data_IF_957894750303
#
_entry.id   IF_957894750303
#
_cell.length_a   1.000
_cell.length_b   1.000
_cell.length_c   1.000
_cell.angle_alpha   90.00
_cell.angle_beta   90.00
_cell.angle_gamma   90.00
#
_symmetry.space_group_name_H-M   'P 1'
#
loop_
_entity.id
_entity.type
_entity.pdbx_description
1 polymer ?
#
# COMPACT_ATOMS: atom_id res chain seq x y z
N UNK A 1 61.19 20.80 36.94
CA UNK A 1 60.95 21.31 35.60
C UNK A 1 60.51 20.26 35.13
N UNK A 2 59.05 20.10 34.88
CA UNK A 2 58.44 18.76 34.02
C UNK A 2 57.62 19.23 33.14
N UNK A 3 58.45 18.72 31.70
CA UNK A 3 57.93 18.57 30.45
C UNK A 3 56.70 17.90 30.31
N UNK A 4 55.49 18.66 30.12
CA UNK A 4 54.03 18.09 29.57
C UNK A 4 54.22 17.99 28.22
N UNK A 5 54.12 16.43 27.75
CA UNK A 5 53.69 16.34 26.02
C UNK A 5 52.60 17.04 25.63
N UNK A 6 52.62 18.38 24.48
CA UNK A 6 51.83 18.25 23.78
C UNK A 6 51.32 17.56 22.51
N UNK A 7 49.83 17.21 22.57
CA UNK A 7 49.75 16.42 21.77
C UNK A 7 48.57 17.52 20.51
N UNK A 8 49.34 17.27 19.27
CA UNK A 8 48.96 17.63 17.99
C UNK A 8 47.29 17.21 17.64
N UNK A 9 46.49 17.70 17.78
CA UNK A 9 44.68 16.78 16.99
C UNK A 9 45.46 17.11 15.79
N UNK A 10 45.32 15.77 14.80
CA UNK A 10 45.02 16.11 12.97
C UNK A 10 43.58 16.05 13.16
N UNK A 11 42.60 17.25 12.72
CA UNK A 11 41.17 17.10 12.11
C UNK A 11 41.59 16.72 11.06
N UNK A 12 40.88 15.26 10.58
CA UNK A 12 40.51 14.64 9.85
C UNK A 12 39.22 15.11 9.12
N UNK A 13 39.48 16.07 8.41
CA UNK A 13 37.96 16.62 7.47
C UNK A 13 37.56 15.23 6.55
N UNK A 14 36.73 14.07 6.73
CA UNK A 14 36.04 13.36 6.25
C UNK A 14 35.67 14.43 5.67
N UNK A 15 35.76 14.51 4.33
CA UNK A 15 34.59 14.89 2.99
C UNK A 15 33.98 13.86 2.74
N UNK A 16 33.17 13.71 3.05
CA UNK A 16 31.99 12.96 2.32
C UNK A 16 31.92 13.09 1.52
N UNK A 17 32.34 12.61 0.28
CA UNK A 17 31.59 13.00 -1.23
C UNK A 17 30.53 11.77 -1.36
N UNK A 18 29.32 12.82 -1.43
CA UNK A 18 27.82 12.41 -1.19
C UNK A 18 28.16 11.87 -2.75
N UNK A 19 28.72 10.69 -3.32
CA UNK A 19 28.16 10.24 -4.43
C UNK A 19 27.05 9.73 -4.91
N UNK A 20 26.01 10.74 -4.95
CA UNK A 20 24.62 10.83 -5.87
C UNK A 20 24.59 9.54 -6.32
N UNK A 21 24.30 7.91 -5.80
CA UNK A 21 23.56 7.37 -6.66
C UNK A 21 22.28 7.71 -7.37
N UNK A 22 23.09 7.85 -8.86
CA UNK A 22 21.23 8.34 -9.34
C UNK A 22 20.28 7.53 -9.24
N UNK A 23 19.43 8.00 -8.94
CA UNK A 23 18.52 6.94 -8.20
C UNK A 23 17.73 6.64 -9.69
N UNK A 24 16.88 5.62 -9.38
CA UNK A 24 16.45 4.59 -10.46
C UNK A 24 15.31 5.45 -11.20
N UNK A 25 15.10 5.47 -12.44
CA UNK A 25 13.76 7.10 -12.84
C UNK A 25 12.11 6.37 -12.43
N UNK A 26 12.05 4.96 -12.21
CA UNK A 26 11.17 4.47 -11.64
C UNK A 26 10.78 4.28 -9.90
N UNK A 27 12.02 4.92 -9.28
CA UNK A 27 11.68 5.24 -7.42
C UNK A 27 10.93 5.62 -7.18
N UNK A 28 10.61 5.27 -6.10
CA UNK A 28 8.98 5.45 -5.37
C UNK A 28 9.62 7.01 -5.32
N UNK A 29 8.76 8.26 -4.61
CA UNK A 29 9.04 9.32 -4.13
C UNK A 29 9.34 9.55 -2.66
N UNK A 30 10.71 9.79 -2.68
CA UNK A 30 11.75 10.25 -1.68
C UNK A 30 10.60 10.91 -0.20
N UNK A 31 10.74 10.90 1.25
CA UNK A 31 10.27 11.99 1.86
C UNK A 31 10.96 13.27 1.46
N UNK A 32 11.99 13.17 0.86
CA UNK A 32 12.30 14.42 0.59
C UNK A 32 11.73 15.71 -0.99
N UNK A 33 11.36 14.40 -1.30
CA UNK A 33 10.74 14.89 -2.63
C UNK A 33 9.03 14.94 -2.29
N UNK A 34 8.42 14.18 -1.57
CA UNK A 34 7.22 14.43 -0.88
C UNK A 34 7.41 16.21 -0.40
N UNK A 35 8.09 16.77 0.34
CA UNK A 35 8.16 17.61 1.20
C UNK A 35 8.32 18.54 -0.11
N UNK A 36 8.97 18.79 -0.89
CA UNK A 36 9.38 19.14 -2.38
C UNK A 36 7.56 19.63 -3.04
N UNK A 37 6.99 18.51 -2.91
CA UNK A 37 5.86 18.84 -3.64
C UNK A 37 4.70 19.24 -2.98
N UNK A 38 4.70 19.34 -1.65
CA UNK A 38 3.92 19.99 -0.64
C UNK A 38 4.29 21.15 -0.48
N UNK A 39 5.71 21.93 -0.55
CA UNK A 39 6.16 23.12 -0.46
C UNK A 39 5.47 23.68 -1.55
N UNK A 40 5.70 23.08 -3.06
CA UNK A 40 5.67 23.91 -4.07
C UNK A 40 4.12 24.10 -4.66
N UNK A 41 2.76 23.16 -3.99
CA UNK A 41 1.56 23.17 -4.14
C UNK A 41 1.18 24.23 -3.44
N UNK A 42 1.64 23.98 -1.73
CA UNK A 42 0.83 24.76 -0.50
C UNK A 42 1.58 26.68 -1.30
N UNK A 43 3.32 26.68 -2.35
CA UNK A 43 3.16 28.23 -2.21
C UNK A 43 2.43 28.60 -3.19
N UNK A 44 2.20 27.76 -4.47
CA UNK A 44 0.89 27.65 -5.48
C UNK A 44 -0.34 28.48 -5.01
N UNK A 45 -1.20 27.53 -4.48
CA UNK A 45 -2.26 27.81 -3.60
C UNK A 45 -2.18 28.85 -2.15
N UNK A 46 -1.24 29.55 -1.82
CA UNK A 46 -1.06 30.29 -0.77
C UNK A 46 -2.32 31.57 -0.15
N UNK A 47 -3.00 31.91 -1.49
CA UNK A 47 -4.35 32.88 -1.44
C UNK A 47 -5.53 31.73 -0.83
N UNK A 48 -5.47 30.60 -0.60
CA UNK A 48 -6.66 29.52 -0.98
C UNK A 48 -6.75 29.39 0.85
N UNK A 49 -8.13 28.96 0.81
CA UNK A 49 -8.11 28.16 3.19
C UNK A 49 -7.72 27.44 3.03
N UNK A 50 -7.86 26.28 2.27
CA UNK A 50 -7.47 24.97 2.26
C UNK A 50 -7.10 24.66 0.58
N UNK A 51 -6.23 23.24 1.01
CA UNK A 51 -5.53 22.43 0.01
C UNK A 51 -5.45 21.16 0.91
N UNK A 52 -5.97 20.02 0.13
CA UNK A 52 -5.87 18.61 0.73
C UNK A 52 -5.58 18.09 -0.29
N UNK A 53 -4.35 17.01 0.06
CA UNK A 53 -3.97 16.08 -0.90
C UNK A 53 -4.24 14.94 -1.19
N UNK A 54 -5.17 14.39 -1.98
CA UNK A 54 -5.84 13.13 -2.07
C UNK A 54 -5.11 12.10 -2.77
N UNK A 55 -3.82 12.41 -4.05
CA UNK A 55 -2.79 11.54 -4.39
C UNK A 55 -1.77 12.30 -4.40
N UNK A 56 -0.48 12.24 -4.09
CA UNK A 56 0.92 12.03 -4.62
C UNK A 56 1.64 11.19 -4.83
N UNK A 57 1.95 11.22 -6.59
CA UNK A 57 2.80 9.67 -6.64
C UNK A 57 3.73 10.06 -7.71
N UNK A 58 4.32 9.24 -8.31
CA UNK A 58 5.92 9.40 -9.39
C UNK A 58 4.84 9.32 -10.84
N UNK A 59 4.95 10.96 -11.56
CA UNK A 59 4.85 10.88 -12.56
C UNK A 59 5.78 10.26 -14.08
N UNK A 60 5.36 9.13 -13.94
CA UNK A 60 6.77 7.65 -14.72
C UNK A 60 7.07 8.34 -16.07
N UNK A 61 8.48 8.60 -16.12
CA UNK A 61 8.41 9.14 -17.24
C UNK A 61 8.21 8.29 -18.80
N UNK A 62 8.36 8.87 -19.95
CA UNK A 62 8.17 7.84 -21.06
C UNK A 62 8.91 7.00 -21.34
N UNK A 63 8.25 5.70 -21.82
CA UNK A 63 8.93 4.39 -21.14
C UNK A 63 9.58 4.34 -22.84
N UNK A 64 10.12 4.99 -23.44
CA UNK A 64 11.30 5.12 -24.06
C UNK A 64 11.99 5.86 -23.68
N UNK A 65 12.31 7.14 -22.75
CA UNK A 65 13.16 7.75 -21.95
C UNK A 65 13.82 6.80 -20.97
N UNK A 66 12.99 5.95 -20.31
CA UNK A 66 13.50 4.64 -19.26
C UNK A 66 14.39 3.59 -19.96
N UNK A 67 13.68 2.77 -20.92
CA UNK A 67 14.53 2.31 -21.66
C UNK A 67 15.67 2.62 -22.80
N UNK A 68 15.79 3.54 -22.85
CA UNK A 68 17.05 4.08 -22.97
C UNK A 68 18.04 4.85 -21.90
N UNK A 69 17.65 4.67 -20.96
CA UNK A 69 18.43 5.35 -19.38
C UNK A 69 19.10 3.89 -19.66
N UNK A 70 18.13 2.51 -19.16
CA UNK A 70 18.40 1.24 -19.09
C UNK A 70 19.65 0.71 -20.00
N UNK A 71 19.74 0.78 -21.25
CA UNK A 71 20.69 0.93 -22.56
C UNK A 71 22.03 1.06 -22.39
N UNK A 72 21.73 2.89 -22.14
CA UNK A 72 23.05 3.39 -21.80
C UNK A 72 23.82 3.69 -20.51
N UNK A 73 23.34 3.23 -19.61
CA UNK A 73 23.65 3.11 -18.22
C UNK A 73 25.50 2.91 -17.92
N UNK A 74 25.68 4.52 -18.21
CA UNK A 74 26.88 4.85 -17.29
C UNK A 74 26.90 5.37 -16.39
N UNK A 75 27.80 5.52 -15.28
CA UNK A 75 27.57 6.47 -14.19
C UNK A 75 27.46 7.93 -14.81
N UNK A 76 27.96 8.26 -15.79
CA UNK A 76 27.78 9.16 -16.28
C UNK A 76 26.14 9.80 -17.60
N UNK A 77 25.40 8.56 -17.49
CA UNK A 77 23.92 9.09 -18.66
C UNK A 77 23.26 9.79 -17.44
N UNK A 78 22.85 11.43 -18.17
CA UNK A 78 21.34 11.75 -17.18
C UNK A 78 20.51 11.17 -17.06
N UNK A 79 19.77 10.59 -16.28
CA UNK A 79 18.32 10.12 -15.72
C UNK A 79 17.15 11.28 -16.39
N UNK A 80 16.04 10.56 -16.31
CA UNK A 80 15.23 11.07 -17.35
C UNK A 80 14.45 12.75 -15.95
N UNK A 81 14.03 13.44 -16.28
CA UNK A 81 13.47 14.17 -15.30
C UNK A 81 12.59 13.76 -14.30
N UNK A 82 12.58 13.27 -12.79
CA UNK A 82 11.88 13.08 -12.04
C UNK A 82 10.51 13.94 -11.94
N UNK A 83 9.38 13.64 -12.05
CA UNK A 83 7.89 14.83 -11.75
C UNK A 83 7.30 14.13 -10.93
N UNK A 84 6.43 14.74 -10.62
CA UNK A 84 5.12 14.04 -9.58
C UNK A 84 3.66 14.18 -10.04
N UNK A 85 2.68 13.37 -10.08
CA UNK A 85 1.43 13.55 -10.16
C UNK A 85 0.70 14.22 -9.16
N UNK A 86 -0.10 14.98 -8.86
CA UNK A 86 -1.15 15.06 -7.49
C UNK A 86 -2.25 15.71 -7.94
N UNK A 87 -3.42 14.74 -7.34
CA UNK A 87 -4.80 14.98 -7.46
C UNK A 87 -4.80 15.77 -5.57
N UNK A 88 -5.15 16.92 -5.58
CA UNK A 88 -5.49 17.98 -4.54
C UNK A 88 -6.99 18.40 -4.59
N UNK A 89 -7.20 18.79 -3.55
CA UNK A 89 -8.91 19.54 -3.54
C UNK A 89 -8.26 21.50 -3.25
N UNK A 90 -8.74 22.15 -3.58
CA UNK A 90 -8.78 23.37 -3.01
C UNK A 90 -10.37 23.96 -2.87
N UNK A 91 -10.17 24.47 -1.32
CA UNK A 91 -11.27 24.94 -0.88
C UNK A 91 -12.23 24.19 -0.44
N UNK A 92 -12.36 22.45 -0.87
CA UNK A 92 -12.79 21.50 -0.29
C UNK A 92 -14.42 21.76 -1.60
N UNK A 93 -13.71 22.49 -2.57
CA UNK A 93 -14.23 22.92 -3.78
C UNK A 93 -14.21 22.00 -5.19
N UNK A 94 -12.96 22.55 -5.36
CA UNK A 94 -12.35 21.96 -6.87
C UNK A 94 -11.56 20.97 -7.04
N UNK A 95 -11.35 20.36 -7.46
CA UNK A 95 -10.24 19.38 -7.75
C UNK A 95 -9.20 19.53 -8.81
N UNK A 96 -7.75 19.45 -8.24
CA UNK A 96 -7.06 19.88 -9.33
C UNK A 96 -5.95 18.48 -9.77
N UNK A 97 -5.34 18.78 -11.33
CA UNK A 97 -4.39 17.85 -11.14
C UNK A 97 -3.25 18.82 -11.81
N UNK A 98 -2.04 18.23 -10.71
CA UNK A 98 -0.87 18.79 -11.03
C UNK A 98 -0.01 18.25 -11.18
N UNK A 99 0.79 18.65 -12.15
CA UNK A 99 2.50 18.23 -12.20
C UNK A 99 3.31 19.17 -11.62
N UNK A 100 4.44 18.54 -11.42
CA UNK A 100 5.83 18.99 -10.31
C UNK A 100 6.78 18.52 -10.75
N UNK A 101 7.57 19.36 -11.20
CA UNK A 101 8.87 18.89 -11.22
C UNK A 101 9.61 19.02 -10.53
N UNK A 102 10.36 17.82 -9.77
CA UNK A 102 11.23 17.23 -8.50
C UNK A 102 12.25 17.52 -8.51
N UNK A 103 13.00 18.22 -9.30
CA UNK A 103 14.16 18.97 -9.45
C UNK A 103 14.64 20.53 -9.17
N UNK A 104 13.51 21.17 -10.03
CA UNK A 104 13.25 22.85 -9.62
C UNK A 104 12.15 23.05 -8.69
N UNK A 105 11.52 21.82 -7.85
CA UNK A 105 10.70 22.16 -7.41
C UNK A 105 9.40 23.13 -7.79
N UNK A 106 9.20 23.10 -9.05
CA UNK A 106 7.68 24.00 -9.72
C UNK A 106 6.65 23.65 -10.34
N UNK A 107 5.75 24.24 -10.44
CA UNK A 107 4.68 23.70 -10.74
C UNK A 107 4.64 23.67 -12.04
N UNK A 108 4.37 22.47 -13.23
CA UNK A 108 4.46 22.36 -14.57
C UNK A 108 3.13 22.41 -15.39
N UNK A 109 2.62 22.11 -14.72
CA UNK A 109 0.88 22.18 -15.04
C UNK A 109 0.01 22.50 -14.01
N UNK A 110 -0.91 23.25 -13.68
CA UNK A 110 -2.61 22.74 -12.93
C UNK A 110 -3.51 23.10 -13.53
N UNK A 111 -4.21 22.00 -13.68
CA UNK A 111 -5.65 21.54 -14.73
C UNK A 111 -6.68 21.60 -13.69
N UNK A 112 -8.18 21.96 -13.64
CA UNK A 112 -9.04 21.58 -13.40
C UNK A 112 -9.67 20.91 -13.40
N UNK A 113 -9.92 19.91 -12.60
CA UNK A 113 -11.11 18.65 -13.21
C UNK A 113 -12.72 18.46 -13.25
N UNK A 114 -13.09 18.89 -14.00
CA UNK A 114 -14.47 19.00 -14.89
C UNK A 114 -15.22 17.39 -15.28
N UNK A 115 -14.04 16.43 -14.87
CA UNK A 115 -15.32 15.09 -15.35
C UNK A 115 -15.76 14.61 -14.27
N UNK A 116 -16.16 13.52 -14.04
CA UNK A 116 -17.15 12.97 -13.77
C UNK A 116 -16.44 12.06 -11.94
N UNK A 117 -16.71 11.95 -10.91
CA UNK A 117 -16.33 11.20 -9.53
C UNK A 117 -14.93 11.88 -8.95
N UNK A 118 -14.76 11.45 -7.99
CA UNK A 118 -13.94 12.40 -7.04
C UNK A 118 -12.89 11.35 -6.80
N UNK A 119 -11.81 11.81 -5.72
CA UNK A 119 -10.16 11.12 -5.40
C UNK A 119 -10.90 10.33 -4.69
N UNK A 120 -9.11 9.63 -4.45
CA UNK A 120 -9.68 8.80 -2.88
C UNK A 120 -9.95 9.77 -2.17
N UNK A 121 -10.59 8.91 -0.84
CA UNK A 121 -10.53 9.14 0.34
C UNK A 121 -9.46 9.54 0.86
N UNK A 122 -9.26 10.94 1.89
CA UNK A 122 -8.32 10.67 3.07
C UNK A 122 -8.50 10.13 4.33
N UNK A 123 -7.89 9.55 4.85
CA UNK A 123 -7.66 9.21 6.33
C UNK A 123 -8.92 10.06 7.32
N UNK A 124 -8.17 11.24 7.36
CA UNK A 124 -8.52 12.53 8.05
C UNK A 124 -9.99 12.67 7.68
N UNK A 125 -9.85 12.75 6.22
CA UNK A 125 -12.17 13.30 6.29
C UNK A 125 -12.68 11.82 6.55
N UNK A 126 -12.09 10.94 6.54
CA UNK A 126 -12.76 9.40 7.18
C UNK A 126 -12.88 9.23 8.08
N UNK A 127 -11.60 10.16 9.29
CA UNK A 127 -11.85 10.10 10.41
C UNK A 127 -12.96 10.79 11.35
N UNK A 128 -12.80 12.10 10.47
CA UNK A 128 -14.14 13.13 10.81
C UNK A 128 -15.38 12.55 10.59
N UNK A 129 -15.41 12.07 9.56
CA UNK A 129 -16.81 11.98 9.17
C UNK A 129 -17.46 10.73 10.28
N UNK A 130 -16.86 9.68 10.25
CA UNK A 130 -16.91 8.36 11.23
C UNK A 130 -16.90 9.19 13.03
N UNK A 131 -16.50 10.12 12.79
CA UNK A 131 -16.79 10.91 14.30
C UNK A 131 -18.75 11.65 14.81
N UNK A 132 -19.02 11.74 13.29
CA UNK A 132 -20.56 12.71 13.13
C UNK A 132 -21.44 12.41 13.94
N UNK A 133 -21.51 10.68 13.86
CA UNK A 133 -22.38 10.41 14.07
C UNK A 133 -23.28 10.21 15.96
N UNK A 134 -21.51 10.54 16.63
CA UNK A 134 -21.65 10.19 18.06
C UNK A 134 -22.04 11.92 18.71
N UNK A 135 -21.63 13.03 17.62
CA UNK A 135 -22.54 14.01 18.11
C UNK A 135 -24.03 14.02 17.69
N UNK A 136 -24.57 13.34 17.30
CA UNK A 136 -25.56 13.64 16.10
C UNK A 136 -26.92 13.25 16.90
N UNK A 137 -27.75 13.79 17.73
CA UNK A 137 -29.14 13.43 18.24
C UNK A 137 -29.54 12.58 18.14
N UNK A 138 -30.67 13.10 16.80
CA UNK A 138 -30.91 11.70 16.18
C UNK A 138 -30.27 10.28 16.53
N UNK A 139 -29.12 9.97 15.97
CA UNK A 139 -28.25 8.60 16.32
C UNK A 139 -28.25 8.43 17.99
N UNK A 140 -27.96 9.25 18.41
CA UNK A 140 -27.86 8.81 20.23
C UNK A 140 -29.53 8.59 21.09
N UNK A 141 -30.19 9.07 20.61
CA UNK A 141 -31.70 8.79 20.71
C UNK A 141 -32.06 6.83 19.94
N UNK A 142 -31.37 6.75 18.92
CA UNK A 142 -31.63 5.20 18.26
C UNK A 142 -30.62 4.46 18.88
N UNK A 143 -29.42 4.89 19.90
CA UNK A 143 -29.11 3.51 20.28
C UNK A 143 -29.32 3.72 21.59
N UNK A 144 -29.91 4.74 22.16
CA UNK A 144 -30.09 4.42 23.89
C UNK A 144 -31.62 3.72 23.66
N UNK A 145 -32.56 3.86 22.53
CA UNK A 145 -33.35 2.64 22.44
C UNK A 145 -33.28 1.24 21.96
N UNK A 146 -31.88 1.12 21.60
CA UNK A 146 -31.45 -0.43 21.63
C UNK A 146 -30.63 -0.96 22.69
N UNK A 147 -30.36 0.28 24.24
CA UNK A 147 -29.93 -0.17 25.30
C UNK A 147 -28.01 -0.19 24.31
N UNK A 148 -27.56 0.42 23.86
CA UNK A 148 -26.37 0.85 23.40
C UNK A 148 -25.81 1.69 24.05
N UNK A 149 -24.65 1.55 23.98
CA UNK A 149 -23.95 2.98 24.75
C UNK A 149 -22.76 2.87 23.53
N UNK A 150 -22.72 4.55 23.93
CA UNK A 150 -21.82 5.71 22.45
C UNK A 150 -20.62 5.52 22.80
N UNK A 151 -20.34 5.06 23.91
CA UNK A 151 -18.48 4.81 23.98
C UNK A 151 -18.19 3.24 23.30
N UNK A 152 -18.99 2.42 23.31
CA UNK A 152 -18.80 1.48 22.47
C UNK A 152 -19.28 1.64 21.19
N UNK A 153 -19.45 2.63 20.69
CA UNK A 153 -19.52 2.76 19.05
C UNK A 153 -18.35 2.93 18.73
N UNK A 154 -18.08 2.24 17.19
CA UNK A 154 -17.10 2.35 16.39
C UNK A 154 -17.97 2.57 15.12
N UNK A 155 -17.39 3.80 14.35
CA UNK A 155 -18.02 3.85 13.18
C UNK A 155 -17.14 3.96 11.93
N UNK A 156 -17.40 3.49 10.34
CA UNK A 156 -16.87 3.56 9.62
C UNK A 156 -17.35 3.92 8.05
N UNK A 157 -16.50 4.32 7.02
CA UNK A 157 -16.92 5.59 6.26
C UNK A 157 -17.18 4.14 4.83
N UNK A 158 -18.08 4.57 3.88
CA UNK A 158 -18.11 3.41 2.94
C UNK A 158 -18.69 4.56 1.74
N UNK A 159 -18.20 4.38 0.59
CA UNK A 159 -18.12 4.60 -0.68
C UNK A 159 -19.54 4.29 -1.23
N UNK A 160 -20.48 5.43 -1.61
CA UNK A 160 -21.53 5.32 -2.24
C UNK A 160 -21.95 4.94 -3.62
N UNK A 161 -21.10 4.79 -4.52
CA UNK A 161 -20.77 4.67 -5.67
C UNK A 161 -21.81 6.01 -6.42
N UNK A 162 -22.19 4.81 -8.06
CA UNK A 162 -23.80 6.06 -8.45
C UNK A 162 -24.59 4.89 -9.02
N UNK A 163 -25.61 4.79 -8.71
CA UNK A 163 -27.10 4.73 -8.89
C UNK A 163 -28.12 5.52 -10.31
N UNK A 164 -27.70 6.27 -11.02
CA UNK A 164 -28.09 6.82 -12.06
C UNK A 164 -28.59 8.28 -11.55
N UNK A 165 -28.03 8.81 -10.37
CA UNK A 165 -28.82 10.06 -9.79
C UNK A 165 -28.79 11.47 -11.33
N UNK A 166 -29.45 12.54 -10.90
CA UNK A 166 -29.73 13.72 -11.77
C UNK A 166 -29.55 14.82 -11.39
N UNK A 167 -28.74 15.62 -11.54
CA UNK A 167 -28.84 16.92 -10.82
C UNK A 167 -27.58 18.15 -10.70
N UNK A 168 -27.79 19.07 -10.37
CA UNK A 168 -26.40 19.87 -10.53
C UNK A 168 -26.03 20.09 -8.70
N UNK A 169 -24.55 19.14 -8.96
CA UNK A 169 -23.97 18.78 -7.17
C UNK A 169 -24.03 17.69 -7.34
N UNK A 170 -22.79 16.68 -7.97
CA UNK A 170 -22.39 15.40 -7.67
C UNK A 170 -22.10 16.29 -6.13
N UNK A 171 -22.30 15.39 -4.75
CA UNK A 171 -21.83 16.26 -3.74
C UNK A 171 -20.68 15.22 -3.14
N UNK A 172 -19.53 14.76 -2.51
CA UNK A 172 -18.93 13.90 -1.98
C UNK A 172 -19.65 12.96 -1.21
N UNK A 173 -20.49 12.62 -1.30
CA UNK A 173 -20.98 11.68 -0.69
C UNK A 173 -20.58 10.18 0.38
N UNK A 174 -20.75 10.04 1.48
CA UNK A 174 -20.74 8.74 1.91
C UNK A 174 -21.50 8.09 2.93
N UNK A 175 -21.45 6.72 3.00
CA UNK A 175 -22.50 6.22 4.12
C UNK A 175 -21.54 5.83 5.28
N UNK A 176 -22.12 6.14 6.65
CA UNK A 176 -21.64 5.88 7.55
C UNK A 176 -22.13 4.79 8.53
N UNK A 177 -21.63 3.68 8.80
CA UNK A 177 -22.24 2.62 9.28
C UNK A 177 -21.10 2.16 10.91
N UNK A 178 -22.18 2.12 11.62
CA UNK A 178 -21.35 1.60 13.46
C UNK A 178 -21.59 0.21 13.39
N UNK A 179 -20.81 -0.47 14.98
CA UNK A 179 -20.41 -1.24 15.17
C UNK A 179 -20.65 -1.09 16.51
N UNK A 180 -21.07 -1.94 17.59
CA UNK A 180 -20.73 -2.53 18.98
C UNK A 180 -19.91 -3.14 19.21
N UNK A 181 -19.15 -2.82 20.37
CA UNK A 181 -17.76 -3.69 20.75
C UNK A 181 -18.19 -4.87 21.95
N UNK A 182 -18.63 -4.08 22.80
CA UNK A 182 -18.72 -4.74 24.25
C UNK A 182 -17.81 -5.80 24.79
N UNK A 183 -16.80 -5.73 24.91
CA UNK A 183 -15.01 -5.97 25.27
C UNK A 183 -14.94 -6.74 23.99
N UNK A 184 -15.05 -7.06 22.59
CA UNK A 184 -14.25 -7.60 21.78
C UNK A 184 -13.75 -6.30 20.61
N UNK A 185 -12.32 -6.82 20.22
CA UNK A 185 -11.86 -5.99 18.87
C UNK A 185 -12.52 -6.16 17.66
N UNK A 186 -13.47 -7.56 17.23
CA UNK A 186 -13.97 -7.67 16.12
C UNK A 186 -15.26 -7.16 15.77
N UNK A 187 -15.07 -5.84 15.81
CA UNK A 187 -16.05 -4.77 14.83
C UNK A 187 -17.26 -5.37 14.04
N UNK A 188 -16.47 -5.98 13.34
CA UNK A 188 -17.24 -6.28 11.69
C UNK A 188 -18.53 -7.37 11.81
N UNK A 189 -17.94 -8.18 13.11
CA UNK A 189 -19.05 -9.39 13.34
C UNK A 189 -20.27 -8.32 14.69
N UNK A 190 -20.11 -7.39 14.68
CA UNK A 190 -21.10 -6.59 15.64
C UNK A 190 -21.73 -5.23 15.12
N UNK A 191 -21.95 -5.20 14.02
CA UNK A 191 -22.88 -4.30 13.19
C UNK A 191 -24.05 -3.95 14.20
N UNK A 192 -24.23 -2.38 14.08
CA UNK A 192 -25.52 -1.74 14.26
C UNK A 192 -26.52 -1.59 13.05
N UNK A 193 -26.99 -2.89 13.05
CA UNK A 193 -27.71 -2.48 11.50
C UNK A 193 -29.13 -1.81 11.68
N UNK A 194 -29.83 -1.83 10.34
CA UNK A 194 -31.31 -0.38 10.11
C UNK A 194 -30.77 0.80 10.56
N UNK A 195 -29.71 1.79 10.64
CA UNK A 195 -29.32 2.67 10.71
C UNK A 195 -28.88 3.06 9.22
N UNK A 196 -28.88 3.83 8.63
CA UNK A 196 -28.49 4.85 7.43
C UNK A 196 -28.56 5.95 7.60
N UNK A 197 -26.83 6.31 7.44
CA UNK A 197 -26.33 7.50 8.08
C UNK A 197 -25.56 8.22 6.99
N UNK A 198 -25.84 8.94 6.27
CA UNK A 198 -25.45 10.01 5.03
C UNK A 198 -24.32 11.10 5.59
N UNK A 199 -23.38 11.32 4.79
CA UNK A 199 -22.51 12.26 5.18
C UNK A 199 -22.12 12.74 3.74
N UNK A 200 -22.09 14.50 3.94
CA UNK A 200 -21.25 14.98 2.59
C UNK A 200 -19.87 15.28 3.23
N UNK A 201 -18.77 14.80 2.37
CA UNK A 201 -17.38 15.03 3.20
C UNK A 201 -16.67 16.94 2.72
N UNK A 202 -17.22 17.11 1.71
CA UNK A 202 -16.97 18.54 1.34
C UNK A 202 -17.07 19.16 2.63
N UNK A 203 -18.94 18.93 3.45
CA UNK A 203 -19.23 20.02 4.12
C UNK A 203 -18.97 19.63 5.44
N UNK A 204 -18.44 18.25 5.69
CA UNK A 204 -18.02 17.69 6.69
C UNK A 204 -19.46 17.47 7.81
N UNK A 205 -20.86 17.16 7.09
CA UNK A 205 -21.74 17.04 7.83
C UNK A 205 -22.75 16.13 7.36
N UNK A 206 -23.52 15.45 8.37
CA UNK A 206 -24.84 14.59 8.03
C UNK A 206 -25.84 15.08 7.23
N UNK A 207 -26.48 15.00 6.13
CA UNK A 207 -26.88 15.46 5.08
C UNK A 207 -28.37 14.75 5.02
N UNK A 208 -28.18 13.02 5.97
CA UNK A 208 -29.19 12.30 5.45
C UNK A 208 -29.13 11.48 7.18
N UNK A 209 -30.00 10.97 7.48
CA UNK A 209 -30.51 10.35 8.73
C UNK A 209 -31.54 9.21 8.22
N UNK A 210 -31.60 7.71 8.84
CA UNK A 210 -32.80 7.09 8.63
C UNK A 210 -32.49 5.72 9.98
N UNK A 211 -33.86 5.82 10.35
CA UNK A 211 -33.56 4.68 11.43
C UNK A 211 -34.73 3.77 11.04
N UNK A 212 -34.75 2.59 10.21
CA UNK A 212 -35.67 1.45 9.78
C UNK A 212 -36.28 0.93 11.11
N UNK A 213 -35.48 0.36 11.80
CA UNK A 213 -36.11 -0.36 12.79
C UNK A 213 -34.63 -1.37 13.41
N UNK A 214 -35.11 -1.85 14.64
CA UNK A 214 -34.13 -2.87 15.61
C UNK A 214 -33.83 -3.38 15.02
N UNK A 215 -32.87 -3.88 14.90
CA UNK A 215 -31.90 -5.33 14.24
C UNK A 215 -30.85 -5.85 15.50
N UNK A 216 -31.39 -6.74 16.09
CA UNK A 216 -30.66 -7.37 17.47
C UNK A 216 -29.15 -7.07 17.34
N UNK A 217 -28.29 -6.64 17.51
CA UNK A 217 -26.83 -6.86 17.34
C UNK A 217 -26.26 -8.10 18.00
N UNK A 218 -25.76 -9.09 17.61
CA UNK A 218 -24.75 -10.09 17.79
C UNK A 218 -24.04 -9.91 19.00
N UNK A 219 -24.11 -11.09 19.67
CA UNK A 219 -23.23 -11.84 20.81
C UNK A 219 -22.37 -11.24 20.63
N UNK A 220 -20.98 -10.66 21.13
CA UNK A 220 -19.42 -10.60 20.98
C UNK A 220 -18.56 -11.91 21.66
N UNK A 221 -19.21 -12.76 22.60
CA UNK A 221 -18.82 -13.85 23.12
C UNK A 221 -18.32 -15.00 22.05
N UNK A 222 -17.07 -15.33 22.21
CA UNK A 222 -16.29 -16.25 20.89
C UNK A 222 -15.96 -15.31 19.32
N UNK A 223 -16.24 -14.78 19.26
CA UNK A 223 -15.81 -13.13 18.14
C UNK A 223 -14.22 -12.42 18.35
N UNK A 224 -14.31 -12.71 19.07
CA UNK A 224 -12.43 -11.92 19.40
C UNK A 224 -11.76 -12.96 18.56
N UNK A 225 -10.39 -12.24 18.00
CA UNK A 225 -9.54 -13.58 17.57
C UNK A 225 -7.86 -13.46 17.94
N UNK A 226 -7.66 -12.36 18.80
CA UNK A 226 -6.12 -12.26 19.61
C UNK A 226 -6.70 -13.41 20.95
N UNK A 227 -5.19 -14.19 20.31
CA UNK A 227 -4.59 -15.52 21.17
C UNK A 227 -4.75 -15.26 22.85
N UNK A 228 -4.63 -13.84 23.20
CA UNK A 228 -4.69 -13.86 24.68
C UNK A 228 -6.15 -13.40 25.51
N UNK A 229 -6.97 -13.52 24.39
CA UNK A 229 -8.54 -13.46 24.64
C UNK A 229 -9.11 -14.92 24.68
N UNK A 230 -8.03 -16.13 24.11
CA UNK A 230 -9.07 -17.02 23.74
C UNK A 230 -8.87 -18.22 24.65
N UNK A 231 -9.69 -19.11 24.64
CA UNK A 231 -9.67 -20.49 25.71
C UNK A 231 -9.28 -21.08 25.28
N UNK A 232 -8.62 -22.43 25.97
CA UNK A 232 -8.65 -23.56 25.59
C UNK A 232 -9.76 -24.79 25.19
N UNK A 233 -9.50 -25.73 24.33
CA UNK A 233 -8.78 -26.06 24.15
C UNK A 233 -8.14 -25.38 22.95
N UNK A 234 -6.92 -25.27 23.15
CA UNK A 234 -6.28 -24.89 21.84
C UNK A 234 -5.91 -26.05 20.38
N UNK A 235 -5.91 -25.91 19.03
CA UNK A 235 -5.86 -26.94 18.42
C UNK A 235 -4.56 -27.81 18.65
N UNK A 236 -4.82 -28.67 17.43
CA UNK A 236 -3.35 -29.73 17.76
C UNK A 236 -2.11 -28.97 17.82
N UNK A 237 -1.13 -29.15 18.27
CA UNK A 237 0.09 -28.44 18.69
C UNK A 237 0.89 -28.89 16.98
N UNK A 238 1.86 -27.87 16.58
CA UNK A 238 2.61 -27.88 15.54
C UNK A 238 3.79 -27.98 16.00
N UNK A 239 4.67 -28.66 15.00
CA UNK A 239 5.82 -28.54 15.23
C UNK A 239 6.79 -27.55 14.79
N UNK A 240 7.64 -26.99 15.47
CA UNK A 240 8.58 -25.48 14.65
C UNK A 240 9.07 -25.96 13.63
N UNK A 241 8.98 -25.40 12.43
CA UNK A 241 10.20 -25.61 11.21
C UNK A 241 11.19 -24.28 11.44
N UNK A 242 12.50 -24.22 11.04
CA UNK A 242 13.34 -23.32 10.64
C UNK A 242 14.08 -23.49 9.35
N UNK A 243 13.99 -22.44 8.54
CA UNK A 243 14.36 -22.18 7.36
C UNK A 243 15.63 -21.69 7.50
N UNK A 244 17.01 -22.08 7.04
CA UNK A 244 18.11 -21.39 7.53
C UNK A 244 19.13 -21.36 5.91
N UNK A 245 19.22 -19.97 5.99
CA UNK A 245 20.20 -19.97 4.45
C UNK A 245 21.73 -19.86 4.89
N UNK A 246 22.74 -20.51 5.17
CA UNK A 246 24.08 -20.35 5.70
C UNK A 246 24.68 -18.96 5.09
N UNK A 247 24.35 -19.19 3.07
CA UNK A 247 25.60 -18.53 3.25
C UNK A 247 24.61 -16.57 2.44
N UNK A 248 23.39 -16.10 3.41
CA UNK A 248 22.24 -15.43 3.15
C UNK A 248 21.59 -15.43 1.94
N UNK A 249 21.32 -14.57 1.40
CA UNK A 249 20.16 -14.67 0.23
C UNK A 249 21.10 -15.07 -1.11
N UNK A 250 20.41 -15.11 -1.89
CA UNK A 250 20.44 -15.34 -3.32
C UNK A 250 19.91 -14.33 -4.49
N UNK A 251 19.71 -13.28 -3.58
CA UNK A 251 19.39 -11.72 -4.20
C UNK A 251 20.35 -11.06 -3.68
N UNK A 252 20.86 -9.98 -4.19
CA UNK A 252 21.11 -8.55 -3.81
C UNK A 252 20.09 -7.29 -4.23
N UNK A 253 19.99 -6.43 -2.96
CA UNK A 253 19.07 -5.02 -3.38
C UNK A 253 20.25 -3.96 -3.54
N UNK A 254 20.04 -3.59 -4.67
CA UNK A 254 20.26 -1.98 -5.31
C UNK A 254 19.54 -0.97 -4.89
N UNK A 255 19.09 -0.12 -3.88
CA UNK A 255 18.33 0.56 -3.45
C UNK A 255 16.72 -0.23 -3.76
N UNK A 256 16.00 -0.17 -4.98
CA UNK A 256 14.92 -0.83 -5.39
C UNK A 256 14.93 -1.81 -6.85
N UNK A 257 16.15 -1.79 -6.80
CA UNK A 257 16.66 -3.17 -8.28
C UNK A 257 16.90 -4.33 -7.25
N UNK A 258 16.53 -5.43 -8.28
CA UNK A 258 17.04 -6.64 -7.28
C UNK A 258 17.33 -7.52 -8.16
N UNK A 259 18.62 -7.86 -7.79
CA UNK A 259 19.21 -8.91 -8.73
C UNK A 259 18.30 -10.35 -9.16
N UNK A 260 18.27 -10.61 -10.61
CA UNK A 260 17.38 -10.75 -11.51
C UNK A 260 16.37 -9.56 -12.29
N UNK A 261 16.98 -8.46 -12.32
CA UNK A 261 16.78 -7.41 -13.25
C UNK A 261 15.59 -7.26 -13.22
N UNK A 262 15.04 -6.77 -12.37
CA UNK A 262 13.49 -6.04 -12.12
C UNK A 262 14.14 -5.14 -11.13
N UNK A 263 12.89 -3.99 -11.16
CA UNK A 263 12.77 -3.30 -9.79
C UNK A 263 11.03 -2.71 -9.30
N UNK A 264 11.55 -2.63 -8.04
CA UNK A 264 10.61 -2.84 -7.22
C UNK A 264 9.78 -1.40 -6.75
N UNK A 265 8.75 -0.54 -7.15
CA UNK A 265 8.50 0.73 -6.98
C UNK A 265 7.22 0.38 -5.96
N UNK A 266 6.96 1.74 -5.19
CA UNK A 266 5.51 1.51 -4.45
C UNK A 266 4.79 3.11 -5.15
N UNK A 267 3.79 2.83 -4.99
CA UNK A 267 2.19 3.78 -5.27
C UNK A 267 1.31 4.14 -4.54
N UNK A 268 1.00 5.13 -3.93
CA UNK A 268 0.04 5.35 -2.42
C UNK A 268 -1.28 4.63 -3.06
N UNK A 269 -1.57 4.69 -4.30
CA UNK A 269 -2.87 3.95 -4.96
C UNK A 269 -2.88 2.27 -5.23
N UNK A 270 -1.63 2.28 -6.13
CA UNK A 270 -1.67 0.64 -6.52
C UNK A 270 -1.12 -0.37 -5.60
N UNK A 271 0.08 0.61 -4.92
CA UNK A 271 0.76 -0.40 -3.75
C UNK A 271 1.94 -0.58 -4.74
N UNK A 272 2.82 -2.31 -4.59
CA UNK A 272 3.83 -2.50 -5.35
C UNK A 272 3.41 -2.78 -6.64
N UNK A 273 4.59 -2.12 -7.75
CA UNK A 273 4.72 -2.09 -8.66
C UNK A 273 6.06 -2.51 -9.06
N UNK A 274 5.81 -3.98 -9.79
CA UNK A 274 7.05 -4.20 -10.52
C UNK A 274 7.31 -3.62 -11.96
N UNK A 275 8.40 -3.42 -12.13
CA UNK A 275 9.09 -2.85 -13.53
C UNK A 275 10.20 -3.38 -13.76
N UNK A 276 9.81 -3.26 -14.95
CA UNK A 276 11.75 -3.63 -16.53
C UNK A 276 12.31 -5.27 -16.02
N UNK A 277 11.51 -5.82 -15.32
CA UNK A 277 11.77 -7.69 -15.26
C UNK A 277 12.34 -7.96 -16.24
N UNK A 278 13.51 -8.69 -16.10
CA UNK A 278 13.80 -9.37 -17.15
C UNK A 278 14.86 -10.42 -17.04
N UNK A 279 15.00 -11.77 -17.55
CA UNK A 279 15.96 -13.29 -17.56
C UNK A 279 17.04 -12.93 -18.16
N UNK A 280 17.86 -13.21 -17.46
CA UNK A 280 18.93 -13.84 -18.55
C UNK A 280 19.44 -15.21 -19.07
N UNK A 281 19.29 -14.93 -20.38
CA UNK A 281 19.57 -15.94 -21.24
C UNK A 281 21.17 -16.36 -21.39
N UNK A 282 21.19 -17.58 -20.64
CA UNK A 282 22.69 -18.23 -20.84
C UNK A 282 23.48 -18.55 -22.21
N UNK A 283 22.11 -19.15 -22.98
CA UNK A 283 22.72 -19.55 -24.21
C UNK A 283 23.08 -17.93 -25.43
N UNK A 284 22.39 -17.11 -24.51
CA UNK A 284 22.92 -15.68 -25.25
C UNK A 284 23.37 -14.60 -24.39
N UNK A 285 24.48 -15.48 -23.87
CA UNK A 285 24.74 -14.55 -22.58
C UNK A 285 24.38 -12.86 -22.24
N UNK A 286 22.86 -12.79 -22.63
CA UNK A 286 21.97 -11.84 -22.35
C UNK A 286 21.15 -11.27 -21.75
N UNK A 287 20.51 -10.51 -21.07
CA UNK A 287 19.22 -10.19 -20.31
C UNK A 287 18.10 -9.92 -21.59
N UNK A 288 16.85 -10.71 -21.48
CA UNK A 288 15.86 -10.32 -22.13
C UNK A 288 14.93 -10.19 -21.35
N UNK A 289 14.37 -8.82 -21.79
CA UNK A 289 12.98 -8.32 -21.18
C UNK A 289 11.41 -8.83 -20.94
N UNK A 290 11.09 -9.24 -19.85
CA UNK A 290 9.70 -10.50 -19.90
C UNK A 290 8.64 -9.12 -19.95
N UNK A 291 8.85 -8.29 -18.51
CA UNK A 291 7.86 -7.44 -18.01
C UNK A 291 8.14 -5.84 -17.79
N UNK A 292 7.38 -5.36 -18.85
CA UNK A 292 7.38 -3.50 -18.62
C UNK A 292 7.45 -2.97 -16.64
N UNK A 293 6.17 -3.73 -16.72
CA UNK A 293 5.20 -2.74 -15.70
C UNK A 293 4.16 -4.15 -15.11
N UNK A 294 4.15 -3.94 -14.03
CA UNK A 294 2.95 -5.01 -13.56
C UNK A 294 2.71 -4.75 -12.07
N UNK A 295 1.45 -4.32 -11.69
CA UNK A 295 0.75 -3.97 -10.68
C UNK A 295 -0.53 -4.49 -10.33
N UNK A 296 -1.50 -4.18 -9.32
CA UNK A 296 -3.07 -4.35 -8.82
C UNK A 296 -3.27 -2.70 -9.37
N UNK A 297 -4.13 -3.24 -10.81
CA UNK A 297 -4.46 -2.25 -10.98
C UNK A 297 -5.79 -1.42 -10.50
N UNK A 298 -7.31 -2.48 -9.73
CA UNK A 298 -8.24 -1.69 -9.39
C UNK A 298 -8.64 -2.93 -8.53
N UNK A 299 -9.60 -3.23 -7.34
CA UNK A 299 -10.29 -3.91 -6.63
C UNK A 299 -11.36 -4.06 -6.99
N UNK A 300 -12.56 -5.25 -7.16
CA UNK A 300 -13.84 -4.77 -7.30
C UNK A 300 -14.39 -5.47 -6.26
N UNK A 301 -15.42 -5.34 -5.53
CA UNK A 301 -16.15 -6.15 -4.22
C UNK A 301 -17.58 -5.64 -3.74
N UNK A 302 -18.17 -6.55 -5.02
CA UNK A 302 -19.81 -6.12 -4.57
C UNK A 302 -20.29 -6.96 -3.71
N UNK A 303 -21.08 -5.87 -2.72
CA UNK A 303 -21.73 -6.95 -1.80
C UNK A 303 -23.53 -7.64 -2.85
N UNK A 304 -24.10 -8.23 -2.34
CA UNK A 304 -25.12 -9.30 -3.02
C UNK A 304 -26.36 -8.57 -2.16
N UNK A 305 -26.57 -7.54 -0.90
CA UNK A 305 -27.46 -7.77 -0.71
C UNK A 305 -28.55 -5.99 -0.91
N UNK A 306 -29.36 -6.34 -1.41
CA UNK A 306 -30.17 -5.11 -2.13
C UNK A 306 -31.03 -4.56 -0.79
N UNK A 307 -30.52 -4.63 0.74
CA UNK A 307 -31.17 -3.88 1.97
C UNK A 307 -30.49 -2.25 1.40
N UNK A 308 -31.34 -1.39 1.76
CA UNK A 308 -30.71 0.34 2.20
C UNK A 308 -29.27 0.41 2.83
N UNK A 309 -29.22 -0.58 3.86
CA UNK A 309 -27.87 -0.39 4.68
C UNK A 309 -26.65 -1.19 3.61
N UNK A 310 -26.46 -1.64 2.49
CA UNK A 310 -25.67 -2.68 2.04
C UNK A 310 -25.67 -2.56 0.27
N UNK A 311 -26.59 -2.27 -0.44
CA UNK A 311 -27.28 -2.17 -1.81
C UNK A 311 -25.78 -1.29 -2.46
N UNK A 312 -25.57 -0.25 -1.79
CA UNK A 312 -23.89 0.74 -2.29
C UNK A 312 -22.84 0.17 -2.23
N UNK A 313 -23.12 -0.97 -1.41
CA UNK A 313 -21.31 -1.45 -1.16
C UNK A 313 -21.07 -2.48 -1.96
N UNK A 314 -20.53 -1.68 -2.99
CA UNK A 314 -19.60 -2.12 -4.61
C UNK A 314 -17.94 -1.13 -4.52
N UNK A 315 -17.24 -1.95 -3.38
CA UNK A 315 -15.91 -0.76 -3.10
C UNK A 315 -14.95 -1.06 -4.66
N UNK A 316 -14.65 -0.23 -4.95
CA UNK A 316 -13.34 0.02 -6.03
C UNK A 316 -11.68 0.32 -4.50
N UNK A 317 -11.50 -0.48 -4.01
CA UNK A 317 -10.34 -0.34 -3.03
C UNK A 317 -9.47 0.47 -3.61
N UNK A 318 -8.65 -0.01 -4.54
CA UNK A 318 -6.97 0.88 -5.34
C UNK A 318 -8.12 2.54 -5.31
N UNK A 319 -9.14 2.38 -6.05
CA UNK A 319 -9.03 3.75 -6.22
C UNK A 319 -10.11 5.03 -5.24
N UNK A 320 -10.72 3.95 -4.57
CA UNK A 320 -11.31 5.00 -2.97
C UNK A 320 -10.68 4.93 -2.25
N UNK A 321 -9.86 4.03 -1.68
CA UNK A 321 -9.58 4.05 -0.62
C UNK A 321 -7.93 4.04 -0.43
N UNK A 322 -7.27 3.42 -1.36
CA UNK A 322 -5.82 3.48 -2.14
C UNK A 322 -5.36 2.11 -1.41
N UNK A 323 -5.09 1.32 -2.23
CA UNK A 323 -3.91 -0.13 -1.91
C UNK A 323 -3.01 -0.08 -1.41
N UNK A 324 -2.04 0.86 -2.15
CA UNK A 324 -0.87 1.28 -0.83
C UNK A 324 -0.64 2.19 0.11
N UNK A 325 -2.29 3.03 0.53
CA UNK A 325 -2.48 3.57 1.51
C UNK A 325 -2.82 2.62 2.15
N UNK A 326 -3.69 1.71 2.28
CA UNK A 326 -3.93 0.45 3.47
C UNK A 326 -3.12 0.18 3.36
N UNK A 327 -1.69 -0.38 2.65
CA UNK A 327 -1.15 -1.30 3.24
C UNK A 327 -0.50 -1.25 4.82
N UNK A 328 -0.46 -2.46 5.75
CA UNK A 328 0.03 -2.60 6.87
C UNK A 328 1.46 -3.33 6.74
N UNK A 329 1.99 -2.72 8.04
CA UNK A 329 3.59 -3.17 8.41
C UNK A 329 4.03 -4.80 8.41
N UNK A 330 4.43 -5.46 8.01
CA UNK A 330 4.49 -6.77 8.12
C UNK A 330 5.23 -7.49 9.33
N UNK A 331 4.77 -7.88 10.32
CA UNK A 331 5.75 -8.54 11.49
C UNK A 331 6.31 -9.94 11.08
N UNK A 332 7.61 -9.57 11.29
CA UNK A 332 8.96 -10.63 10.74
C UNK A 332 7.96 -12.21 11.71
N UNK A 333 8.64 -12.97 11.40
CA UNK A 333 8.31 -14.51 11.76
C UNK A 333 7.38 -14.54 11.60
N UNK A 334 5.77 -13.93 11.72
CA UNK A 334 4.62 -14.46 11.53
C UNK A 334 4.44 -13.96 10.04
N UNK A 335 4.40 -12.91 9.18
CA UNK A 335 3.88 -12.53 8.18
C UNK A 335 5.13 -12.93 6.99
N UNK A 336 6.59 -13.24 7.06
CA UNK A 336 7.71 -13.19 6.44
C UNK A 336 8.34 -13.68 7.12
N UNK A 337 9.27 -14.73 6.63
CA UNK A 337 10.32 -15.87 7.29
C UNK A 337 11.46 -15.24 7.65
N UNK A 338 12.00 -16.03 8.78
CA UNK A 338 13.46 -15.02 8.78
C UNK A 338 14.10 -14.86 7.78
N UNK A 339 14.46 -15.21 7.15
CA UNK A 339 15.51 -15.12 5.65
C UNK A 339 15.05 -13.99 4.61
N UNK A 340 13.73 -13.20 5.33
CA UNK A 340 13.40 -12.25 4.52
C UNK A 340 14.13 -10.78 4.84
N UNK A 341 14.14 -10.10 3.37
CA UNK A 341 14.68 -8.71 3.51
C UNK A 341 12.99 -7.83 3.66
N UNK A 342 13.52 -6.91 4.30
CA UNK A 342 12.41 -5.85 4.39
C UNK A 342 12.60 -4.52 4.02
N UNK A 343 11.55 -3.79 2.98
CA UNK A 343 11.64 -2.37 2.46
C UNK A 343 10.79 -1.57 3.21
N UNK A 344 10.84 -0.47 3.10
CA UNK A 344 9.93 0.58 3.94
C UNK A 344 9.41 1.48 2.82
N UNK A 345 8.19 1.73 2.98
CA UNK A 345 7.64 2.73 2.12
C UNK A 345 7.22 4.07 2.80
N UNK A 346 7.43 5.03 1.38
CA UNK A 346 6.54 6.92 1.95
C UNK A 346 5.04 6.75 1.19
N UNK A 347 4.44 7.61 1.67
CA UNK A 347 3.10 7.90 1.31
C UNK A 347 2.34 9.28 1.86
N UNK A 348 1.80 10.48 1.11
CA UNK A 348 1.27 11.46 1.76
C UNK A 348 -0.10 11.70 2.89
N UNK A 349 0.07 11.92 3.73
CA UNK A 349 -0.73 12.88 4.93
C UNK A 349 -2.08 13.81 3.88
N UNK A 350 -3.31 13.84 4.59
CA UNK A 350 -4.16 14.45 3.10
C UNK A 350 -3.33 16.36 3.46
N UNK A 351 -2.28 16.99 3.98
CA UNK A 351 -1.44 17.66 4.31
C UNK A 351 -0.04 17.74 3.31
N UNK A 352 0.38 16.77 2.46
CA UNK A 352 1.39 16.39 1.89
C UNK A 352 2.87 15.80 2.47
N UNK A 353 2.72 16.28 3.96
CA UNK A 353 3.70 15.28 4.73
C UNK A 353 4.15 13.83 4.55
N UNK A 354 4.95 13.58 4.60
CA UNK A 354 5.57 12.17 4.20
C UNK A 354 5.44 11.74 5.20
N UNK A 355 4.55 10.09 5.25
CA UNK A 355 4.54 9.08 6.70
C UNK A 355 5.39 8.27 5.96
N UNK A 356 6.06 7.58 7.08
CA UNK A 356 7.01 6.47 6.61
C UNK A 356 6.00 5.16 6.92
N UNK A 357 6.10 4.16 6.39
CA UNK A 357 5.85 2.84 6.40
C UNK A 357 6.75 1.62 6.66
N UNK A 358 6.50 1.51 7.88
CA UNK A 358 7.94 0.37 8.19
C UNK A 358 7.62 -1.05 7.67
N UNK A 359 8.73 -1.61 7.05
CA UNK A 359 8.32 -3.23 6.84
C UNK A 359 6.59 -3.16 5.81
N UNK A 360 6.72 -2.72 4.86
CA UNK A 360 5.98 -2.37 3.65
C UNK A 360 5.64 -3.40 2.68
N UNK A 361 7.01 -4.09 2.29
CA UNK A 361 6.96 -5.25 1.97
C UNK A 361 8.35 -6.28 2.44
N UNK A 362 8.74 -7.25 2.28
CA UNK A 362 9.55 -8.70 2.74
C UNK A 362 9.43 -8.99 1.33
N UNK A 363 10.87 -9.48 1.00
CA UNK A 363 11.76 -10.19 -0.02
C UNK A 363 12.24 -11.13 0.28
N UNK A 364 12.17 -12.34 0.10
CA UNK A 364 12.64 -13.41 0.73
C UNK A 364 12.60 -14.66 -0.33
N UNK A 365 13.53 -15.90 -0.40
CA UNK A 365 13.76 -16.97 -0.66
C UNK A 365 12.96 -17.95 -0.40
N UNK A 366 12.48 -18.90 -1.47
CA UNK A 366 11.47 -19.88 -0.08
C UNK A 366 11.80 -21.12 -1.12
N UNK A 367 12.21 -22.47 -0.42
CA UNK A 367 12.44 -23.76 -1.28
C UNK A 367 11.59 -24.29 -1.10
N UNK A 368 11.42 -24.27 -2.79
CA UNK A 368 9.67 -25.24 -3.25
C UNK A 368 9.64 -25.89 -2.67
N UNK A 369 10.52 -27.16 -2.83
CA UNK A 369 10.60 -28.40 -2.28
C UNK A 369 10.01 -29.25 -3.44
N UNK A 370 9.65 -28.96 -4.43
CA UNK A 370 8.92 -29.29 -5.68
C UNK A 370 10.30 -29.86 -6.63
N UNK A 371 10.57 -31.03 -7.30
CA UNK A 371 11.46 -31.47 -8.43
C UNK A 371 11.23 -30.50 -9.82
N UNK A 372 12.10 -29.71 -10.08
CA UNK A 372 12.05 -28.76 -11.38
C UNK A 372 12.04 -29.45 -12.27
N UNK A 373 12.36 -31.08 -12.84
CA UNK A 373 12.12 -31.90 -13.90
C UNK A 373 12.97 -32.94 -12.97
N UNK A 374 12.13 -34.26 -13.67
CA UNK A 374 12.41 -35.63 -13.31
C UNK A 374 11.84 -36.49 -14.56
N UNK A 375 12.72 -37.25 -14.54
CA UNK A 375 12.76 -38.35 -15.91
C UNK A 375 12.66 -39.81 -15.39
N UNK A 376 12.74 -40.80 -15.80
CA UNK A 376 13.30 -41.97 -15.92
C UNK A 376 13.19 -43.09 -16.69
N UNK A 377 14.49 -43.15 -17.60
CA UNK A 377 14.31 -44.59 -19.03
C UNK A 377 14.94 -45.63 -18.13
N UNK A 378 13.89 -46.46 -18.80
CA UNK A 378 14.10 -48.06 -18.52
C UNK A 378 14.07 -48.93 -19.59
N UNK A 379 14.04 -48.21 -20.48
CA UNK A 379 14.25 -49.31 -21.87
C UNK A 379 15.96 -49.38 -22.43
N UNK A 380 16.62 -48.84 -22.10
CA UNK A 380 18.00 -48.98 -22.42
C UNK A 380 18.77 -50.00 -21.22
N UNK A 381 19.60 -50.86 -22.02
CA UNK A 381 20.07 -52.16 -20.74
C UNK A 381 21.22 -51.66 -19.89
N UNK A 382 21.67 -50.78 -20.44
CA UNK A 382 22.28 -49.52 -19.15
C UNK A 382 20.75 -49.37 -18.20
N UNK A 383 20.76 -49.56 -17.17
CA UNK A 383 19.66 -48.62 -16.25
C UNK A 383 20.89 -47.25 -16.00
N UNK A 384 20.24 -46.58 -17.00
CA UNK A 384 20.39 -44.81 -17.04
C UNK A 384 19.18 -44.43 -16.03
N UNK A 385 19.70 -44.97 -15.01
CA UNK A 385 19.16 -44.08 -13.69
C UNK A 385 20.16 -42.44 -13.60
N UNK A 386 19.72 -41.79 -14.56
CA UNK A 386 20.22 -40.52 -13.76
C UNK A 386 20.15 -39.99 -12.69
N UNK A 387 21.13 -41.17 -11.45
CA UNK A 387 20.79 -40.94 -10.47
C UNK A 387 22.01 -40.71 -9.71
N UNK A 388 22.74 -40.08 -10.42
CA UNK A 388 23.89 -39.17 -9.99
C UNK A 388 24.15 -37.58 -10.70
N UNK A 389 23.35 -37.41 -11.79
CA UNK A 389 23.33 -36.03 -11.43
C UNK A 389 21.94 -35.29 -10.84
N UNK A 390 22.13 -35.67 -9.83
CA UNK A 390 21.04 -34.98 -8.55
C UNK A 390 21.92 -33.56 -9.00
N UNK A 391 21.59 -32.47 -10.03
CA UNK A 391 21.30 -31.45 -10.01
C UNK A 391 19.78 -31.20 -9.51
N UNK A 392 19.56 -30.96 -7.71
CA UNK A 392 19.30 -30.74 -7.27
C UNK A 392 18.82 -28.97 -7.06
N UNK A 393 18.48 -28.10 -8.46
CA UNK A 393 18.55 -27.02 -8.45
C UNK A 393 16.59 -26.78 -7.35
N UNK A 394 17.60 -26.11 -6.08
CA UNK A 394 16.35 -25.76 -5.49
C UNK A 394 15.51 -24.64 -6.33
N UNK A 395 14.73 -24.55 -6.50
CA UNK A 395 13.97 -23.20 -6.75
C UNK A 395 14.05 -22.29 -5.67
N UNK A 396 14.61 -20.83 -5.75
CA UNK A 396 14.45 -20.22 -4.57
C UNK A 396 13.56 -18.80 -5.95
N UNK A 397 11.98 -18.98 -5.36
CA UNK A 397 10.89 -17.91 -5.30
C UNK A 397 11.56 -16.49 -4.53
N UNK A 398 11.68 -15.52 -5.09
CA UNK A 398 11.24 -14.54 -4.86
C UNK A 398 9.89 -13.84 -4.31
N UNK A 399 9.08 -13.91 -3.01
CA UNK A 399 7.88 -13.46 -2.98
C UNK A 399 8.38 -11.97 -2.33
N UNK A 400 7.08 -11.29 -2.52
CA UNK A 400 7.50 -10.03 -2.75
C UNK A 400 5.84 -9.81 -1.71
N UNK A 401 5.68 -9.97 -0.32
CA UNK A 401 4.30 -10.30 0.44
C UNK A 401 3.99 -8.51 0.70
N UNK A 402 2.54 -8.55 0.60
CA UNK A 402 2.02 -7.37 1.35
C UNK A 402 0.33 -7.50 2.22
N UNK A 403 0.60 -6.83 2.84
CA UNK A 403 -0.94 -6.73 3.78
C UNK A 403 -1.20 -5.25 3.39
N UNK A 404 -2.76 -5.78 3.04
CA UNK A 404 -4.13 -4.63 3.18
C UNK A 404 -4.60 -4.93 4.28
N UNK A 405 -5.57 -3.89 5.00
CA UNK A 405 -6.61 -3.88 5.72
C UNK A 405 -7.61 -2.50 5.69
N UNK A 406 -8.59 -3.29 5.19
CA UNK A 406 -9.91 -2.27 5.18
C UNK A 406 -11.66 -2.99 5.53
N UNK A 407 -11.73 -3.98 5.12
CA UNK A 407 -12.99 -5.30 5.32
C UNK A 407 -12.09 -6.44 5.04
N UNK A 408 -11.03 -7.00 4.22
CA UNK A 408 -10.56 -7.91 4.28
C UNK A 408 -9.11 -7.78 4.45
N UNK A 409 -8.18 -8.99 5.02
CA UNK A 409 -6.96 -9.14 5.09
C UNK A 409 -6.43 -9.86 3.59
N UNK A 410 -5.66 -9.44 2.97
CA UNK A 410 -4.92 -9.61 1.58
C UNK A 410 -3.75 -10.47 1.34
N UNK A 411 -3.23 -11.10 1.40
CA UNK A 411 -1.60 -11.23 0.93
C UNK A 411 -1.67 -11.68 -0.31
N UNK A 412 -0.75 -10.59 -0.93
CA UNK A 412 -0.51 -10.62 -2.56
C UNK A 412 0.79 -11.39 -2.42
N UNK A 413 1.00 -11.86 -3.19
CA UNK A 413 2.77 -12.57 -3.76
C UNK A 413 2.84 -12.32 -5.15
N UNK A 414 3.92 -11.60 -5.66
CA UNK A 414 4.77 -11.41 -6.99
C UNK A 414 5.68 -12.82 -7.05
N UNK A 415 5.57 -13.48 -7.92
CA UNK A 415 6.07 -14.88 -7.98
C UNK A 415 7.14 -14.63 -9.22
N UNK A 416 8.58 -14.93 -9.15
CA UNK A 416 9.63 -14.67 -10.19
C UNK A 416 10.47 -16.13 -10.35
N UNK A 417 10.16 -17.35 -11.24
CA UNK A 417 10.41 -18.39 -11.20
C UNK A 417 11.94 -17.96 -11.72
N UNK A 418 13.03 -18.31 -11.16
CA UNK A 418 14.99 -18.27 -11.36
C UNK A 418 14.68 -19.31 -12.01
N UNK A 419 15.77 -19.29 -12.90
CA UNK A 419 16.19 -20.14 -13.47
C UNK A 419 18.02 -20.30 -13.36
#
# INVERSE_FOLDING_TARGET
>A
MSKIPTFLFFFFFSSTISISLSSHPLDPLSPAEFTSVQTAVRSHYSNHTSVAFHYIGLKEPPKSAVLSWLHHHTPSSAAPPRRAFIIARVNHTTTHELTVDLTQSTILSDQLYTGSGYPLFTFEEQIAANALPLGHAPFLESLRRRGLHGAEILCQTYGIGWFGEQGKGCSRIVRVMCNYLDGTVNLFMRPVEGIAVTVDLDRMEIVGYRDRGIVPVPKADGTDYRGSKQRPPFGPGVNAINVVQPNGPSFEIDGHRIRWDFHLGFDMRAGPIISTASIFDVDKQTFRRVLYRGFLSELFVPYMDLTEEWYYRTFFDAGEFGYGLCTSSLLPGADCPDNAVFMEAYFPDKDGNPQQLPNAFCIFERYAGDVMWRHTEAATPEVVSLCNCEFRWVFSEIFVLISFEFDFVGLFAFFFVVW
#
